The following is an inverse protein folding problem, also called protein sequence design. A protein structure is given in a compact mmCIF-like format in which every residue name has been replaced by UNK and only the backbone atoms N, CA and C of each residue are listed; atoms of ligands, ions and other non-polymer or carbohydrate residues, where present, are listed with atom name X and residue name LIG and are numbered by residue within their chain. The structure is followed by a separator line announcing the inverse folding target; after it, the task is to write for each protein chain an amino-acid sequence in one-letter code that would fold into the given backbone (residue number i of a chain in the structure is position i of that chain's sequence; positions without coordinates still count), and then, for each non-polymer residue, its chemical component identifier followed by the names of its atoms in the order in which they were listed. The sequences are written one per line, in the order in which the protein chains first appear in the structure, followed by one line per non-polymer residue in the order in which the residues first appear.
data_IF_524030003160
#
_entry.id   IF_524030003160
#
_cell.length_a   1.000
_cell.length_b   1.000
_cell.length_c   1.000
_cell.angle_alpha   90.00
_cell.angle_beta   90.00
_cell.angle_gamma   90.00
#
_symmetry.space_group_name_H-M   'P 1'
#
loop_
_entity.id
_entity.type
_entity.pdbx_description
1 polymer ?
#
# COMPACT_ATOMS: atom_id res chain seq x y z
N UNK A 1 5.70 9.29 5.91
CA UNK A 1 5.76 7.74 6.24
C UNK A 1 6.97 7.10 7.17
N UNK A 2 7.92 7.75 7.10
CA UNK A 2 8.85 7.11 8.25
C UNK A 2 8.68 7.09 9.74
N UNK A 3 7.66 7.59 10.17
CA UNK A 3 7.14 7.47 11.31
C UNK A 3 6.42 6.00 11.56
N UNK A 4 5.52 5.73 10.02
CA UNK A 4 5.08 4.62 10.65
C UNK A 4 5.42 3.41 10.60
N UNK A 5 6.98 3.59 9.79
CA UNK A 5 7.48 1.87 9.70
C UNK A 5 7.94 2.40 11.30
N UNK A 6 8.38 3.29 11.67
CA UNK A 6 8.95 2.75 13.09
C UNK A 6 7.81 2.31 13.96
N UNK A 7 6.59 2.79 13.99
CA UNK A 7 5.66 2.13 14.76
C UNK A 7 4.98 0.72 14.22
N UNK A 8 5.28 0.81 12.89
CA UNK A 8 4.78 -0.77 12.82
C UNK A 8 5.92 -1.56 13.30
N UNK A 9 7.62 -1.37 13.28
CA UNK A 9 8.18 -2.24 13.37
C UNK A 9 8.42 -2.53 15.17
N UNK A 10 7.94 -1.59 15.94
CA UNK A 10 7.39 -1.74 17.11
C UNK A 10 6.28 -2.17 17.49
N UNK A 11 5.44 -2.57 16.49
CA UNK A 11 4.34 -3.25 17.23
C UNK A 11 4.91 -4.81 16.75
N UNK A 12 5.14 -4.79 15.35
CA UNK A 12 5.41 -6.26 14.84
C UNK A 12 6.82 -7.19 14.87
N UNK A 13 7.98 -6.14 15.36
CA UNK A 13 9.17 -6.41 15.40
C UNK A 13 9.52 -7.19 14.31
N UNK A 14 9.55 -6.71 13.02
CA UNK A 14 9.83 -6.92 11.85
C UNK A 14 11.44 -7.51 11.72
N UNK A 15 12.19 -6.34 12.20
CA UNK A 15 13.81 -6.10 12.47
C UNK A 15 14.47 -7.41 13.61
N UNK A 16 13.82 -8.00 14.51
CA UNK A 16 14.30 -8.49 15.17
C UNK A 16 14.75 -10.15 15.00
N UNK A 17 14.02 -10.68 14.07
CA UNK A 17 13.99 -11.85 13.12
C UNK A 17 13.22 -13.19 13.69
N UNK A 18 12.55 -12.88 14.77
CA UNK A 18 11.94 -14.18 15.43
C UNK A 18 10.99 -14.44 14.15
N UNK A 19 9.92 -13.58 13.18
CA UNK A 19 9.56 -14.34 12.20
C UNK A 19 9.81 -15.06 10.99
N UNK A 20 10.88 -14.98 11.30
CA UNK A 20 11.74 -16.32 10.40
C UNK A 20 11.12 -17.62 10.53
N UNK A 21 10.93 -17.84 12.09
CA UNK A 21 11.23 -19.16 12.56
C UNK A 21 9.47 -19.32 12.42
N UNK A 22 8.58 -18.71 12.06
CA UNK A 22 7.03 -18.90 12.19
C UNK A 22 6.22 -19.02 10.98
N UNK A 23 5.65 -20.41 11.18
CA UNK A 23 5.44 -20.87 9.39
C UNK A 23 4.33 -20.18 8.62
N UNK A 24 5.14 -19.91 8.05
CA UNK A 24 4.31 -18.95 6.66
C UNK A 24 4.60 -17.42 6.56
N UNK A 25 5.76 -17.40 7.63
CA UNK A 25 6.21 -15.95 7.69
C UNK A 25 7.81 -15.83 7.51
N UNK A 26 8.09 -16.48 6.72
CA UNK A 26 9.63 -17.42 6.59
C UNK A 26 10.11 -16.03 5.27
N UNK A 27 9.64 -15.85 4.65
CA UNK A 27 9.43 -14.46 3.89
C UNK A 27 9.98 -12.98 5.04
N UNK A 28 9.28 -12.67 5.74
CA UNK A 28 10.17 -11.45 6.81
C UNK A 28 11.47 -11.53 6.99
N UNK A 29 12.04 -12.85 7.19
CA UNK A 29 13.14 -13.09 7.80
C UNK A 29 14.27 -12.54 6.81
N UNK A 30 14.07 -12.03 5.32
CA UNK A 30 14.70 -11.25 4.93
C UNK A 30 14.96 -9.94 5.42
N UNK A 31 13.49 -9.26 5.99
CA UNK A 31 13.48 -7.54 6.27
C UNK A 31 14.58 -8.16 7.60
N UNK A 32 14.62 -9.09 8.60
CA UNK A 32 15.91 -8.94 9.45
C UNK A 32 17.01 -9.07 9.10
N UNK A 33 17.26 -10.23 7.93
CA UNK A 33 18.61 -9.63 7.06
C UNK A 33 19.39 -9.23 6.67
N UNK A 34 17.90 -7.83 6.06
CA UNK A 34 18.46 -6.97 5.55
C UNK A 34 18.86 -5.74 6.88
N UNK A 35 18.06 -5.60 7.76
CA UNK A 35 18.00 -4.49 8.94
C UNK A 35 19.76 -4.82 9.48
N UNK A 36 20.16 -6.01 8.71
CA UNK A 36 21.93 -6.33 9.66
C UNK A 36 22.90 -4.84 8.40
N UNK A 37 22.50 -4.76 7.87
CA UNK A 37 23.65 -3.93 6.27
C UNK A 37 22.09 -2.75 5.84
N UNK A 38 21.54 -2.37 6.30
CA UNK A 38 20.75 -0.81 6.53
C UNK A 38 21.26 -0.32 7.62
N UNK A 39 21.17 1.26 7.29
CA UNK A 39 20.92 2.26 8.17
C UNK A 39 19.26 2.64 8.08
N UNK A 40 18.87 3.04 9.73
CA UNK A 40 17.90 3.00 9.78
C UNK A 40 16.55 4.29 8.86
N UNK A 41 17.41 5.31 8.10
CA UNK A 41 16.86 5.92 6.87
C UNK A 41 16.84 4.99 5.45
N UNK A 42 17.45 4.12 5.28
CA UNK A 42 17.93 3.28 3.88
C UNK A 42 16.33 2.27 4.47
N UNK A 43 15.82 1.92 5.25
CA UNK A 43 14.77 1.06 5.89
C UNK A 43 14.28 1.50 5.82
N UNK A 44 13.77 2.88 6.19
CA UNK A 44 12.78 3.89 5.81
C UNK A 44 12.40 3.85 4.58
N UNK A 45 13.26 4.13 3.66
CA UNK A 45 13.31 5.01 2.20
C UNK A 45 12.79 3.42 1.76
N UNK A 46 13.54 2.32 1.86
CA UNK A 46 13.19 1.06 1.32
C UNK A 46 11.82 0.51 1.54
N UNK A 47 11.04 0.96 2.79
CA UNK A 47 9.54 1.16 3.28
C UNK A 47 8.63 2.09 1.87
N UNK A 48 9.37 3.10 1.92
CA UNK A 48 8.53 4.02 1.31
C UNK A 48 8.30 3.61 -0.22
N UNK A 49 9.50 3.27 -0.41
CA UNK A 49 9.73 2.87 -1.91
C UNK A 49 8.55 1.53 -2.51
N UNK A 50 8.19 0.86 -1.64
CA UNK A 50 6.93 -0.09 -1.24
C UNK A 50 5.24 0.56 -2.12
N UNK A 51 5.19 1.78 -1.37
CA UNK A 51 4.42 2.35 -1.95
C UNK A 51 3.80 2.82 -2.94
N UNK A 52 2.51 3.42 -3.27
CA UNK A 52 1.76 3.66 -4.29
C UNK A 52 2.12 5.54 -3.46
N UNK A 53 3.19 6.24 -4.08
CA UNK A 53 3.74 7.81 -3.14
C UNK A 53 4.12 9.13 -4.33
N UNK A 54 3.39 9.74 -4.59
CA UNK A 54 4.61 11.09 -5.36
C UNK A 54 3.64 11.88 -5.78
N UNK A 55 3.90 12.57 -6.72
CA UNK A 55 2.90 13.31 -7.77
C UNK A 55 1.78 12.53 -8.08
N UNK A 56 0.85 12.83 -8.71
CA UNK A 56 -0.41 12.41 -9.46
C UNK A 56 0.15 11.67 -10.88
N UNK A 57 1.52 11.99 -11.15
CA UNK A 57 1.72 11.58 -12.43
C UNK A 57 2.39 10.09 -12.48
N UNK A 58 3.13 10.36 -10.90
CA UNK A 58 4.07 9.10 -10.54
C UNK A 58 3.03 8.37 -10.05
N UNK A 59 2.31 8.40 -8.93
CA UNK A 59 1.12 7.47 -8.73
C UNK A 59 0.65 6.75 -9.91
N UNK A 60 0.28 7.33 -11.00
CA UNK A 60 -0.19 6.90 -12.41
C UNK A 60 0.63 5.91 -12.80
N UNK A 61 1.92 6.30 -13.01
CA UNK A 61 2.80 5.34 -13.28
C UNK A 61 3.33 3.84 -12.35
N UNK A 62 3.31 4.61 -11.56
CA UNK A 62 2.97 3.11 -10.48
C UNK A 62 2.22 2.39 -10.19
N UNK A 63 0.83 2.78 -10.44
CA UNK A 63 -0.03 1.71 -10.62
C UNK A 63 0.22 1.38 -12.09
N UNK A 64 0.10 1.93 -13.46
CA UNK A 64 -0.03 0.98 -14.74
C UNK A 64 1.18 0.17 -14.28
N UNK A 65 2.46 0.80 -13.89
CA UNK A 65 3.41 -0.42 -14.04
C UNK A 65 3.35 -1.99 -13.10
N UNK A 66 2.04 -1.50 -11.93
CA UNK A 66 1.75 -2.85 -11.19
C UNK A 66 0.65 -3.39 -12.11
N UNK A 67 0.11 -2.55 -12.54
CA UNK A 67 -1.39 -3.37 -13.17
C UNK A 67 -0.45 -4.40 -14.87
N UNK A 68 0.62 -4.07 -14.90
CA UNK A 68 1.02 -4.42 -16.26
C UNK A 68 1.59 -5.99 -15.92
N UNK A 69 2.12 -6.44 -14.58
CA UNK A 69 2.93 -7.21 -13.89
C UNK A 69 1.95 -7.89 -13.43
N UNK A 70 0.58 -7.83 -12.77
CA UNK A 70 0.01 -8.95 -12.05
C UNK A 70 -1.57 -8.96 -12.80
N UNK A 71 -2.06 -7.99 -13.52
CA UNK A 71 -3.49 -7.76 -13.63
C UNK A 71 -4.55 -7.63 -13.04
N UNK A 72 -4.49 -6.69 -11.80
CA UNK A 72 -5.62 -6.04 -11.06
C UNK A 72 -6.51 -5.09 -12.11
N UNK A 73 -7.55 -5.82 -11.24
CA UNK A 73 -9.13 -4.78 -11.59
C UNK A 73 -9.11 -4.02 -10.64
N UNK A 74 -9.30 -4.64 -9.17
CA UNK A 74 -9.41 -3.45 -7.63
C UNK A 74 -7.94 -2.41 -7.29
N UNK A 75 -7.77 -1.63 -7.18
CA UNK A 75 -7.12 -1.00 -5.75
C UNK A 75 -7.77 -0.67 -5.26
N UNK A 76 -7.22 -0.76 -3.97
CA UNK A 76 -7.78 -0.29 -2.10
C UNK A 76 -6.32 0.28 -1.82
N UNK A 77 -6.83 1.65 -1.46
CA UNK A 77 -5.75 2.80 -1.06
C UNK A 77 -5.53 3.18 0.11
N UNK A 78 -5.21 3.64 0.66
CA UNK A 78 -5.16 4.01 2.36
C UNK A 78 -4.22 5.38 2.41
N UNK A 79 -5.27 6.39 2.46
CA UNK A 79 -4.69 7.78 2.92
C UNK A 79 -4.44 8.23 4.08
N UNK A 80 -4.64 7.49 5.26
CA UNK A 80 -4.54 7.91 6.41
C UNK A 80 -3.87 6.82 7.23
N UNK A 81 -2.61 7.13 7.45
CA UNK A 81 -1.41 6.37 8.21
C UNK A 81 -0.99 6.97 9.11
N UNK A 82 -0.13 6.92 10.17
CA UNK A 82 1.07 7.42 11.22
C UNK A 82 0.37 8.58 11.88
N UNK A 83 -0.81 8.22 12.13
CA UNK A 83 -1.57 9.90 12.51
C UNK A 83 -1.51 11.13 11.85
N UNK A 84 -1.60 11.18 10.86
CA UNK A 84 -1.82 11.97 9.63
C UNK A 84 -2.73 12.95 10.27
N UNK A 85 -2.68 14.20 9.92
CA UNK A 85 -3.84 14.75 10.27
C UNK A 85 -4.90 14.79 9.64
N UNK A 86 -6.46 14.91 9.37
CA UNK A 86 -7.07 14.69 8.54
C UNK A 86 -7.23 15.53 7.83
N UNK A 87 -7.01 16.24 7.70
CA UNK A 87 -7.07 17.49 6.63
C UNK A 87 -5.92 17.44 5.48
N UNK A 88 -4.70 16.61 5.49
CA UNK A 88 -4.38 15.70 4.56
C UNK A 88 -4.29 14.53 3.95
N UNK A 89 -5.03 14.02 5.04
CA UNK A 89 -5.70 12.79 4.32
C UNK A 89 -7.11 13.21 3.27
N UNK A 90 -7.91 14.25 3.66
CA UNK A 90 -8.76 14.34 3.07
C UNK A 90 -8.31 15.28 1.66
N UNK A 91 -7.31 15.93 2.15
CA UNK A 91 -6.74 16.95 0.76
C UNK A 91 -5.88 15.78 -0.48
N UNK A 92 -5.36 14.69 0.14
CA UNK A 92 -4.74 13.54 -1.02
C UNK A 92 -5.87 12.07 -1.80
N UNK A 93 -6.91 12.50 -1.25
CA UNK A 93 -8.00 11.69 -1.20
C UNK A 93 -8.90 12.43 -2.76
N UNK A 94 -9.05 13.87 -2.23
CA UNK A 94 -9.71 14.74 -2.79
C UNK A 94 -8.70 14.44 -4.32
N UNK A 95 -7.47 14.75 -4.06
CA UNK A 95 -6.27 14.85 -4.82
C UNK A 95 -6.20 13.82 -6.08
N UNK A 96 -6.11 12.29 -5.52
CA UNK A 96 -6.18 11.38 -6.01
C UNK A 96 -7.50 11.07 -6.67
N UNK A 97 -8.78 11.51 -6.24
CA UNK A 97 -9.83 11.14 -7.41
C UNK A 97 -10.28 12.02 -8.46
N UNK A 98 -9.66 13.28 -8.28
CA UNK A 98 -9.17 14.22 -9.62
C UNK A 98 -8.63 14.13 -10.29
N UNK A 99 -7.46 13.70 -9.93
CA UNK A 99 -6.07 13.79 -10.70
C UNK A 99 -5.82 12.19 -11.42
N UNK A 100 -5.98 11.41 -10.47
CA UNK A 100 -5.22 10.07 -10.81
C UNK A 100 -6.26 8.52 -11.69
N UNK A 101 -7.49 8.81 -10.88
CA UNK A 101 -8.73 7.95 -10.65
C UNK A 101 -9.15 7.98 -12.15
N UNK A 102 -9.84 9.28 -12.72
CA UNK A 102 -10.13 9.57 -14.22
C UNK A 102 -9.27 8.94 -15.27
N UNK A 103 -7.31 9.00 -15.23
CA UNK A 103 -7.16 8.74 -16.38
C UNK A 103 -6.91 7.08 -16.53
N UNK A 104 -6.69 6.26 -15.02
CA UNK A 104 -6.75 4.90 -14.67
C UNK A 104 -8.46 3.98 -15.52
N UNK A 105 -9.21 4.92 -15.23
CA UNK A 105 -10.23 4.54 -15.73
C UNK A 105 -10.84 4.36 -17.25
N UNK A 106 -10.13 5.82 -17.82
CA UNK A 106 -10.01 5.67 -19.39
C UNK A 106 -8.97 4.79 -19.86
N UNK A 107 -7.84 4.15 -19.21
CA UNK A 107 -6.84 2.82 -19.52
C UNK A 107 -7.28 1.91 -19.08
N UNK A 108 -8.50 1.63 -18.58
CA UNK A 108 -9.07 0.49 -18.17
C UNK A 108 -10.49 0.18 -19.45
N UNK A 109 -10.37 -1.19 -19.79
CA UNK A 109 -11.79 -1.63 -20.35
C UNK A 109 -12.99 -1.84 -19.53
N UNK A 110 -13.73 -0.79 -20.25
CA UNK A 110 -15.21 -0.68 -19.61
C UNK A 110 -15.64 -1.60 -18.47
N UNK A 111 -15.52 -1.24 -17.47
CA UNK A 111 -16.22 -1.65 -16.28
C UNK A 111 -17.74 -1.88 -16.34
N UNK A 112 -17.64 -3.33 -16.98
CA UNK A 112 -19.16 -4.01 -16.72
C UNK A 112 -19.25 -4.11 -15.25
N UNK A 113 -19.77 -3.37 -14.19
CA UNK A 113 -19.67 -3.33 -12.97
C UNK A 113 -21.15 -3.85 -13.17
N UNK A 114 -21.02 -5.70 -13.25
CA UNK A 114 -22.24 -6.17 -12.76
C UNK A 114 -22.60 -5.67 -11.13
N UNK A 115 -23.76 -5.46 -10.98
CA UNK A 115 -24.03 -4.67 -9.32
C UNK A 115 -23.81 -5.94 -8.44
N UNK A 116 -23.03 -5.61 -7.65
CA UNK A 116 -22.52 -6.83 -6.42
C UNK A 116 -23.66 -7.19 -6.00
N UNK A 117 -23.79 -8.53 -5.77
CA UNK A 117 -24.98 -9.73 -5.91
C UNK A 117 -25.40 -8.96 -4.36
N UNK A 118 -26.33 -8.61 -3.86
CA UNK A 118 -26.72 -8.57 -2.41
C UNK A 118 -26.32 -9.50 -1.52
N UNK A 119 -25.26 -9.51 -0.87
CA UNK A 119 -25.42 -10.47 0.42
C UNK A 119 -26.41 -10.64 1.46
N UNK A 120 -27.50 -11.05 1.10
CA UNK A 120 -28.09 -11.59 2.35
C UNK A 120 -27.67 -12.07 3.31
N UNK A 121 -27.65 -11.79 4.22
CA UNK A 121 -27.07 -11.72 5.54
C UNK A 121 -28.39 -13.54 5.98
N UNK A 122 -27.93 -14.47 5.77
CA UNK A 122 -28.83 -15.62 6.54
C UNK A 122 -28.29 -15.17 8.03
N UNK A 123 -29.83 -14.83 8.49
CA UNK A 123 -29.83 -15.04 9.98
C UNK A 123 -29.55 -16.34 10.76
N UNK A 124 -28.51 -16.76 11.23
CA UNK A 124 -29.04 -17.81 12.40
C UNK A 124 -29.70 -17.65 14.06
#
# INVERSE_FOLDING_TARGET
MGGYWASADAHYNFSDGHLKNVKGYEHYGVIADNAKTTTPDQAVEGFINLQVAGTPDQCLEQISAMRDKVDFDHLISVFSYGGMPPELTERSMKLFASEVMPKLQQEGVPVTAEPAAEVRLAAK
#
